data_IF_472846333197
#
_entry.id   IF_472846333197
#
_cell.length_a   1.000
_cell.length_b   1.000
_cell.length_c   1.000
_cell.angle_alpha   90.00
_cell.angle_beta   90.00
_cell.angle_gamma   90.00
#
_symmetry.space_group_name_H-M   'P 1'
#
loop_
_entity.id
_entity.type
_entity.pdbx_description
1 polymer ?
#
# COMPACT_ATOMS: atom_id res chain seq x y z
N UNK A 1 15.31 34.23 -36.20
CA UNK A 1 15.39 35.34 -34.83
C UNK A 1 14.08 34.64 -34.50
N UNK A 2 13.66 33.95 -33.45
CA UNK A 2 12.80 33.73 -33.10
C UNK A 2 12.31 34.50 -31.62
N UNK A 3 11.00 35.24 -32.10
CA UNK A 3 10.30 36.23 -31.09
C UNK A 3 10.06 35.62 -29.60
N UNK A 4 10.64 36.35 -28.57
CA UNK A 4 10.60 35.76 -27.18
C UNK A 4 9.25 35.30 -27.08
N UNK A 5 8.48 34.44 -26.47
CA UNK A 5 7.83 33.93 -25.98
C UNK A 5 7.13 34.10 -24.83
N UNK A 6 6.43 35.75 -25.49
CA UNK A 6 5.98 36.60 -24.01
C UNK A 6 4.51 35.87 -23.26
N UNK A 7 4.15 35.80 -22.21
CA UNK A 7 3.38 35.48 -21.78
C UNK A 7 2.77 35.93 -20.64
N UNK A 8 0.89 36.26 -20.40
CA UNK A 8 0.54 37.02 -19.49
C UNK A 8 -0.17 36.38 -18.90
N UNK A 9 0.64 36.29 -17.27
CA UNK A 9 -0.11 35.34 -15.92
C UNK A 9 -0.28 36.17 -15.37
N UNK A 10 -1.48 36.10 -14.20
CA UNK A 10 -2.09 36.58 -12.89
C UNK A 10 -0.37 37.05 -11.67
N UNK A 11 -0.38 37.79 -11.38
CA UNK A 11 0.51 38.02 -10.31
C UNK A 11 0.94 36.80 -9.32
N UNK A 12 -0.29 36.59 -9.04
CA UNK A 12 -0.08 35.34 -7.90
C UNK A 12 0.14 34.00 -8.21
N UNK A 13 0.26 34.02 -9.68
CA UNK A 13 0.48 32.45 -10.55
C UNK A 13 2.13 32.75 -10.56
N UNK A 14 2.83 33.86 -11.04
CA UNK A 14 4.33 34.42 -11.02
C UNK A 14 4.75 34.09 -9.67
N UNK A 15 4.29 34.82 -8.64
CA UNK A 15 4.87 34.68 -7.50
C UNK A 15 4.43 33.25 -6.86
N UNK A 16 4.31 31.94 -7.43
CA UNK A 16 3.92 30.84 -6.60
C UNK A 16 5.03 30.22 -7.51
N UNK A 17 5.33 30.15 -8.79
CA UNK A 17 6.14 30.06 -9.76
C UNK A 17 7.62 30.29 -9.12
N UNK A 18 7.62 31.44 -8.82
CA UNK A 18 9.06 31.96 -8.39
C UNK A 18 9.01 30.98 -7.49
N UNK A 19 8.30 31.04 -6.14
CA UNK A 19 8.57 30.44 -4.80
C UNK A 19 8.76 29.49 -4.56
N UNK A 20 8.05 28.47 -5.88
CA UNK A 20 8.92 26.70 -5.72
C UNK A 20 9.93 26.97 -6.66
N UNK A 21 10.58 27.65 -7.69
CA UNK A 21 11.86 27.73 -8.34
C UNK A 21 12.92 28.20 -6.84
N UNK A 22 12.49 29.16 -6.15
CA UNK A 22 13.36 29.07 -4.70
C UNK A 22 13.61 28.72 -4.20
N UNK A 23 12.07 27.57 -3.71
CA UNK A 23 12.57 26.95 -2.58
C UNK A 23 13.30 25.34 -2.86
N UNK A 24 13.68 24.81 -4.37
CA UNK A 24 13.95 23.98 -5.30
C UNK A 24 15.80 24.29 -5.14
N UNK A 25 16.01 25.46 -5.35
CA UNK A 25 17.36 26.36 -5.90
C UNK A 25 18.21 27.01 -4.61
N UNK A 26 17.40 27.63 -4.14
CA UNK A 26 17.70 28.39 -2.96
C UNK A 26 17.26 28.19 -1.35
N UNK A 27 16.69 26.69 -1.12
CA UNK A 27 16.12 26.42 0.31
C UNK A 27 16.56 26.94 1.55
N UNK A 28 17.73 28.02 1.72
CA UNK A 28 18.06 28.40 2.93
C UNK A 28 17.99 29.79 2.81
N UNK A 29 17.49 30.25 1.83
CA UNK A 29 16.59 31.79 1.77
C UNK A 29 15.56 31.89 2.92
N UNK A 30 15.55 32.91 4.17
CA UNK A 30 15.05 33.47 5.12
C UNK A 30 14.49 34.44 5.11
N UNK A 31 12.99 35.16 5.34
CA UNK A 31 12.49 36.39 5.52
C UNK A 31 11.84 36.50 6.87
N UNK A 32 12.38 37.53 7.30
CA UNK A 32 11.48 37.95 8.33
C UNK A 32 11.00 38.87 8.69
N UNK A 33 9.81 39.52 8.56
CA UNK A 33 8.65 40.44 8.52
C UNK A 33 7.78 40.02 9.99
N UNK A 34 7.09 41.30 10.36
CA UNK A 34 6.12 41.71 10.91
C UNK A 34 5.25 40.98 10.96
N UNK A 35 4.18 40.44 11.74
CA UNK A 35 3.03 39.53 12.02
C UNK A 35 1.91 40.39 10.60
N UNK A 36 2.19 42.12 10.76
CA UNK A 36 0.96 42.53 9.75
C UNK A 36 1.90 43.10 9.32
N UNK A 37 2.14 43.08 7.60
CA UNK A 37 3.17 43.44 6.81
C UNK A 37 1.91 43.92 5.54
N UNK A 38 2.42 44.53 4.83
CA UNK A 38 1.84 44.79 3.39
C UNK A 38 2.66 44.04 2.36
N UNK A 39 1.51 43.81 0.95
CA UNK A 39 1.90 43.37 0.22
C UNK A 39 3.42 43.34 -0.59
N UNK A 40 3.27 44.91 -0.60
CA UNK A 40 4.84 45.59 -1.11
C UNK A 40 5.95 45.55 -0.36
N UNK A 41 5.95 45.62 1.32
CA UNK A 41 6.61 45.28 2.59
C UNK A 41 7.25 44.13 1.94
N UNK A 42 6.28 43.08 1.89
CA UNK A 42 6.52 41.22 1.91
C UNK A 42 7.64 41.25 0.48
N UNK A 43 7.17 42.12 -0.63
CA UNK A 43 7.41 41.50 -1.81
C UNK A 43 9.25 42.60 -1.56
N UNK A 44 9.48 43.73 -1.68
CA UNK A 44 10.76 44.01 -0.95
C UNK A 44 11.93 43.12 -0.14
N UNK A 45 10.89 42.69 0.65
CA UNK A 45 12.13 41.96 1.61
C UNK A 45 12.60 40.72 0.86
N UNK A 46 11.42 40.10 0.31
CA UNK A 46 12.16 38.76 -0.97
C UNK A 46 13.27 39.21 -1.39
N UNK A 47 12.49 40.51 -2.24
CA UNK A 47 14.10 40.76 -3.22
C UNK A 47 15.41 41.24 -2.62
N UNK A 48 15.10 42.11 -1.36
CA UNK A 48 16.42 42.38 -0.46
C UNK A 48 17.20 40.80 -0.10
N UNK A 49 16.28 39.75 0.29
CA UNK A 49 17.06 38.26 0.69
C UNK A 49 17.32 37.69 -0.69
N UNK A 50 17.07 37.79 -1.70
CA UNK A 50 17.89 37.53 -2.86
C UNK A 50 19.05 37.71 -3.19
N UNK A 51 19.26 39.46 -2.68
CA UNK A 51 20.63 40.23 -3.34
C UNK A 51 21.56 39.92 -4.28
N UNK A 52 22.16 38.92 -4.50
CA UNK A 52 22.90 39.40 -5.79
C UNK A 52 22.29 38.33 -6.68
N UNK A 53 21.15 37.13 -6.43
CA UNK A 53 20.66 36.15 -7.05
C UNK A 53 20.31 36.60 -8.31
N UNK A 54 20.44 36.63 -9.38
CA UNK A 54 19.38 37.19 -10.96
C UNK A 54 20.17 35.80 -11.53
N UNK A 55 18.91 34.95 -11.58
CA UNK A 55 19.07 33.33 -12.19
C UNK A 55 17.30 34.02 -12.86
N UNK A 56 17.89 32.56 -14.45
CA UNK A 56 16.82 32.71 -14.55
C UNK A 56 15.99 31.72 -14.35
N UNK A 57 14.02 31.76 -14.94
CA UNK A 57 13.55 31.02 -13.90
C UNK A 57 12.20 31.11 -15.78
N UNK A 58 12.01 29.63 -15.59
CA UNK A 58 10.98 29.45 -16.79
C UNK A 58 9.33 29.69 -16.43
N UNK A 59 8.84 30.49 -16.48
CA UNK A 59 7.20 30.58 -16.38
C UNK A 59 6.57 29.63 -17.17
N UNK A 60 6.13 29.16 -16.61
CA UNK A 60 4.83 27.51 -17.19
C UNK A 60 3.40 28.38 -17.02
N UNK A 61 2.94 27.99 -18.27
CA UNK A 61 1.38 28.00 -19.11
C UNK A 61 1.01 28.18 -17.86
N UNK A 62 -0.06 29.01 -17.34
CA UNK A 62 -1.79 28.52 -16.31
C UNK A 62 -1.84 27.00 -16.64
N UNK A 63 -2.05 26.50 -15.60
CA UNK A 63 -2.58 25.26 -15.78
C UNK A 63 -3.95 25.23 -16.30
N UNK A 64 -4.00 24.70 -17.45
CA UNK A 64 -5.42 23.80 -18.10
C UNK A 64 -5.15 22.90 -17.70
N UNK A 65 -4.76 22.41 -16.59
CA UNK A 65 -5.01 20.71 -16.49
C UNK A 65 -6.30 21.03 -14.95
N UNK A 66 -7.20 20.33 -16.27
CA UNK A 66 -8.05 18.77 -15.61
C UNK A 66 -8.56 19.29 -14.25
N UNK A 67 -8.02 19.69 -13.05
CA UNK A 67 -7.73 19.60 -12.02
C UNK A 67 -9.77 19.53 -11.14
N UNK A 68 -9.84 20.66 -11.98
CA UNK A 68 -11.67 20.37 -11.35
C UNK A 68 -11.95 19.57 -12.16
N UNK A 69 -12.16 18.99 -13.80
CA UNK A 69 -12.57 17.98 -14.04
C UNK A 69 -11.78 16.66 -13.68
N UNK A 70 -10.75 16.50 -12.78
CA UNK A 70 -10.57 15.28 -12.53
C UNK A 70 -11.22 15.24 -10.91
N UNK A 71 -11.38 16.30 -10.09
CA UNK A 71 -11.78 16.86 -9.27
C UNK A 71 -13.36 16.04 -8.95
N UNK A 72 -13.75 16.23 -10.41
CA UNK A 72 -15.19 15.95 -10.16
C UNK A 72 -15.52 14.70 -11.01
N UNK A 73 -14.94 14.33 -11.59
CA UNK A 73 -14.57 12.91 -12.02
C UNK A 73 -14.36 11.95 -10.75
N UNK A 74 -13.25 12.27 -9.82
CA UNK A 74 -13.25 11.37 -8.25
C UNK A 74 -14.05 11.71 -7.64
N UNK A 75 -15.14 12.86 -7.79
CA UNK A 75 -15.87 13.20 -6.80
C UNK A 75 -17.04 12.28 -7.07
N UNK A 76 -17.48 11.93 -8.35
CA UNK A 76 -18.59 11.20 -9.14
C UNK A 76 -18.64 9.57 -9.31
N UNK A 77 -16.99 9.31 -9.16
CA UNK A 77 -16.71 8.11 -8.59
C UNK A 77 -16.81 7.78 -7.44
N UNK A 78 -16.73 8.90 -6.33
CA UNK A 78 -17.02 8.04 -5.17
C UNK A 78 -18.34 8.51 -4.93
N UNK A 79 -18.84 9.03 -5.19
CA UNK A 79 -20.54 9.41 -5.13
C UNK A 79 -21.54 7.97 -5.69
N UNK A 80 -20.80 7.30 -6.94
CA UNK A 80 -21.48 6.36 -7.86
C UNK A 80 -21.15 5.37 -6.59
N UNK A 81 -19.93 4.91 -6.13
CA UNK A 81 -19.00 3.59 -5.45
C UNK A 81 -19.89 3.56 -4.07
N UNK A 82 -20.50 4.50 -3.19
CA UNK A 82 -21.47 4.76 -2.10
C UNK A 82 -22.71 4.04 -2.85
N UNK A 83 -23.15 4.29 -3.79
CA UNK A 83 -24.50 4.03 -4.34
C UNK A 83 -24.78 3.09 -4.76
N UNK A 84 -23.63 2.72 -5.50
CA UNK A 84 -23.35 0.67 -5.99
C UNK A 84 -23.72 -0.16 -4.83
N UNK A 85 -22.91 0.37 -3.66
CA UNK A 85 -22.76 -0.57 -2.22
C UNK A 85 -24.17 -0.85 -1.67
N UNK A 86 -24.46 0.27 -1.71
CA UNK A 86 -26.04 0.20 -0.71
C UNK A 86 -26.96 -0.92 -1.93
N UNK A 87 -26.46 -0.81 -2.91
CA UNK A 87 -27.70 -1.13 -4.05
C UNK A 87 -27.39 -2.85 -4.41
N UNK A 88 -25.70 -2.92 -3.90
CA UNK A 88 -25.94 -4.06 -4.66
C UNK A 88 -26.01 -5.96 -3.45
N UNK A 89 -26.08 -5.32 -2.58
CA UNK A 89 -26.34 -6.57 -1.17
C UNK A 89 -25.63 -7.62 -1.27
N UNK A 90 -24.53 -7.86 -2.07
CA UNK A 90 -23.62 -8.83 -1.65
C UNK A 90 -22.79 -8.59 -0.70
N UNK A 91 -22.63 -9.89 0.18
CA UNK A 91 -21.40 -10.08 0.76
C UNK A 91 -20.18 -8.83 1.69
N UNK A 92 -20.74 -8.69 2.48
CA UNK A 92 -19.60 -7.98 3.87
C UNK A 92 -19.03 -6.10 3.20
N UNK A 93 -20.04 -5.04 3.74
CA UNK A 93 -20.02 -4.09 3.66
C UNK A 93 -18.78 -3.33 3.85
N UNK A 94 -17.75 -3.56 3.23
CA UNK A 94 -16.18 -2.92 3.33
C UNK A 94 -15.17 -3.02 2.76
N UNK A 95 -15.41 -4.54 1.48
CA UNK A 95 -14.40 -4.30 0.90
C UNK A 95 -14.83 -4.23 -0.57
N UNK A 96 -13.59 -2.75 -1.03
CA UNK A 96 -13.74 -2.40 -2.49
C UNK A 96 -12.63 -3.19 -3.69
N UNK A 97 -13.37 -4.41 -3.74
CA UNK A 97 -12.41 -5.60 -5.03
C UNK A 97 -13.35 -6.84 -5.17
N UNK A 98 -12.12 -7.00 -6.01
CA UNK A 98 -12.71 -8.07 -6.89
C UNK A 98 -11.89 -9.37 -7.03
N UNK A 99 -11.78 -10.30 -7.35
CA UNK A 99 -10.96 -11.64 -7.12
C UNK A 99 -10.40 -11.89 -8.21
N UNK A 100 -9.45 -12.24 -8.37
CA UNK A 100 -8.57 -12.49 -9.77
C UNK A 100 -9.21 -13.54 -9.94
N UNK A 101 -8.74 -14.05 -11.22
CA UNK A 101 -9.13 -15.42 -11.94
C UNK A 101 -7.86 -16.32 -11.38
N UNK A 102 -8.23 -17.32 -10.92
CA UNK A 102 -7.79 -18.29 -10.59
C UNK A 102 -8.45 -19.59 -10.86
N UNK A 103 -8.14 -20.69 -11.37
CA UNK A 103 -8.33 -22.18 -11.33
C UNK A 103 -7.17 -23.28 -9.87
N UNK A 104 -6.13 -22.75 -9.21
CA UNK A 104 -5.55 -23.01 -8.28
C UNK A 104 -6.26 -23.89 -7.20
N UNK A 105 -6.45 -24.85 -6.99
CA UNK A 105 -6.89 -25.39 -5.68
C UNK A 105 -5.56 -25.34 -4.62
N UNK A 106 -5.61 -24.56 -3.45
CA UNK A 106 -4.75 -24.91 -2.28
C UNK A 106 -4.90 -26.04 -1.69
N UNK A 107 -6.15 -26.87 -1.72
CA UNK A 107 -5.84 -28.15 -0.60
C UNK A 107 -4.69 -29.12 -1.23
N UNK A 108 -4.06 -28.59 -2.83
CA UNK A 108 -3.07 -29.53 -3.04
C UNK A 108 -1.57 -28.87 -2.85
N UNK A 109 -1.65 -28.28 -2.09
CA UNK A 109 0.13 -27.94 -1.84
C UNK A 109 0.20 -28.63 -0.70
N UNK A 110 1.61 -29.02 -0.37
CA UNK A 110 1.83 -30.14 0.22
C UNK A 110 2.20 -28.68 2.11
N UNK A 111 1.57 -29.39 3.12
CA UNK A 111 1.84 -29.34 4.43
C UNK A 111 3.78 -28.64 4.35
N UNK A 112 4.31 -27.44 4.52
CA UNK A 112 5.90 -27.19 4.67
C UNK A 112 6.38 -27.55 5.85
N UNK A 113 7.41 -28.60 6.19
CA UNK A 113 8.49 -29.21 6.82
C UNK A 113 8.73 -28.12 8.05
N UNK A 114 9.05 -28.80 9.31
CA UNK A 114 9.26 -28.13 10.74
C UNK A 114 11.02 -26.95 10.06
N UNK A 115 10.84 -26.05 10.77
CA UNK A 115 12.01 -24.87 10.17
C UNK A 115 13.33 -25.11 11.07
N UNK A 116 14.19 -24.82 10.42
CA UNK A 116 15.55 -24.75 10.81
C UNK A 116 15.43 -23.75 11.62
N UNK A 117 16.84 -23.32 13.02
CA UNK A 117 16.44 -22.43 13.66
C UNK A 117 17.49 -21.26 12.86
N UNK A 118 18.09 -21.20 11.98
CA UNK A 118 18.60 -19.75 11.11
C UNK A 118 17.73 -19.25 10.58
N UNK A 119 16.54 -19.87 9.85
CA UNK A 119 15.45 -19.05 9.33
C UNK A 119 14.59 -18.47 10.34
N UNK A 120 14.50 -18.97 11.28
CA UNK A 120 13.47 -18.33 12.94
C UNK A 120 14.41 -17.37 13.33
N UNK A 121 15.95 -17.21 13.25
CA UNK A 121 16.83 -16.34 14.10
C UNK A 121 16.19 -14.95 12.88
N UNK A 122 16.68 -15.26 11.38
CA UNK A 122 16.30 -14.33 10.48
C UNK A 122 15.02 -13.65 10.58
N UNK A 123 14.18 -14.24 10.17
CA UNK A 123 12.51 -14.00 10.90
C UNK A 123 12.35 -12.50 12.49
N UNK A 124 12.72 -13.44 13.25
CA UNK A 124 12.75 -12.33 14.22
C UNK A 124 13.53 -11.32 14.31
N UNK A 125 14.53 -11.42 13.62
CA UNK A 125 15.44 -10.20 12.85
C UNK A 125 14.83 -9.59 12.60
N UNK A 126 14.39 -9.68 11.21
CA UNK A 126 13.67 -8.73 10.38
C UNK A 126 12.23 -8.29 11.25
N UNK A 127 11.55 -8.85 11.93
CA UNK A 127 10.16 -8.34 12.80
C UNK A 127 10.68 -7.05 13.96
N UNK A 128 12.05 -7.73 14.27
CA UNK A 128 12.58 -6.48 15.34
C UNK A 128 13.22 -5.03 15.35
N UNK A 129 13.76 -5.49 13.49
CA UNK A 129 13.96 -4.30 12.64
C UNK A 129 12.52 -3.32 12.43
N UNK A 130 11.37 -4.45 12.16
CA UNK A 130 10.25 -3.74 11.91
C UNK A 130 9.68 -3.54 13.35
N UNK A 131 9.99 -3.67 14.56
CA UNK A 131 9.09 -3.08 15.41
C UNK A 131 9.82 -1.57 15.98
N UNK A 132 11.31 -1.96 15.76
CA UNK A 132 12.03 -0.78 15.61
C UNK A 132 11.87 0.22 14.81
N UNK A 133 11.34 0.48 13.59
CA UNK A 133 11.41 1.55 12.90
C UNK A 133 9.87 2.11 13.18
N UNK A 134 10.37 3.27 13.49
CA UNK A 134 9.19 4.28 13.47
C UNK A 134 8.73 5.24 12.67
N UNK A 135 9.58 5.07 11.52
CA UNK A 135 9.05 5.88 10.15
C UNK A 135 8.32 5.75 9.38
N UNK A 136 7.46 4.24 9.46
CA UNK A 136 6.28 4.34 8.12
C UNK A 136 4.89 4.58 9.69
N UNK A 137 3.72 5.63 8.73
CA UNK A 137 3.12 6.06 9.76
C UNK A 137 2.05 4.34 9.69
N UNK A 138 2.41 3.86 10.22
CA UNK A 138 0.90 2.52 10.86
C UNK A 138 0.13 3.03 11.15
N UNK A 139 -1.53 3.26 10.91
CA UNK A 139 -1.62 2.14 9.45
C UNK A 139 -1.99 3.06 8.42
N UNK A 140 -2.23 2.65 7.77
CA UNK A 140 -2.77 3.44 6.11
C UNK A 140 -4.35 3.94 6.22
N UNK A 141 -4.18 5.34 5.99
CA UNK A 141 -5.97 6.22 6.06
C UNK A 141 -6.75 5.44 5.13
N UNK A 142 -6.36 5.31 4.63
CA UNK A 142 -7.54 4.65 3.34
C UNK A 142 -7.31 3.53 2.31
N UNK A 143 -7.44 2.27 2.04
CA UNK A 143 -7.27 1.92 0.63
C UNK A 143 -8.52 2.59 -0.49
N UNK A 144 -8.06 2.71 -1.58
CA UNK A 144 -8.19 3.57 -2.78
C UNK A 144 -7.95 2.70 -3.72
N UNK A 145 -9.20 2.17 -4.23
CA UNK A 145 -8.56 1.15 -5.67
C UNK A 145 -7.88 2.58 -6.62
N UNK A 146 -7.06 2.54 -7.49
CA UNK A 146 -6.68 3.11 -8.96
C UNK A 146 -7.98 3.61 -9.22
N UNK A 147 -8.04 5.04 -10.12
CA UNK A 147 -9.37 5.73 -10.43
C UNK A 147 -9.27 5.05 -11.81
N UNK A 148 -8.35 3.88 -12.51
CA UNK A 148 -8.58 3.00 -13.61
C UNK A 148 -9.71 2.01 -13.56
N UNK A 149 -9.47 1.17 -12.74
CA UNK A 149 -10.06 -0.04 -11.82
C UNK A 149 -11.01 0.02 -10.78
N UNK A 150 -11.59 0.76 -10.15
CA UNK A 150 -12.15 1.36 -9.29
C UNK A 150 -12.34 -0.15 -8.20
N UNK A 151 -12.44 -1.04 -8.46
CA UNK A 151 -11.98 -1.86 -7.51
C UNK A 151 -10.27 -2.73 -7.14
N UNK A 152 -10.08 -2.96 -6.10
CA UNK A 152 -8.98 -3.51 -5.81
C UNK A 152 -8.92 -5.28 -6.10
N UNK A 153 -7.41 -5.63 -6.54
CA UNK A 153 -7.56 -7.51 -6.50
C UNK A 153 -7.78 -8.17 -5.26
N UNK A 154 -8.25 -9.07 -5.13
CA UNK A 154 -8.79 -9.81 -4.30
C UNK A 154 -7.79 -11.48 -4.85
N UNK A 155 -7.32 -11.77 -3.81
CA UNK A 155 -6.52 -12.96 -3.81
C UNK A 155 -6.56 -13.89 -2.71
N UNK A 156 -6.56 -15.50 -2.70
CA UNK A 156 -7.14 -16.33 -2.44
C UNK A 156 -6.12 -16.99 -1.34
N UNK A 157 -5.90 -17.34 -0.49
CA UNK A 157 -4.64 -17.89 0.45
C UNK A 157 -5.01 -18.48 1.67
N UNK A 158 -4.20 -19.64 2.12
CA UNK A 158 -4.17 -20.23 3.08
C UNK A 158 -3.39 -20.01 3.96
N UNK A 159 -2.97 -19.06 5.31
CA UNK A 159 -2.11 -18.98 6.28
C UNK A 159 -2.23 -19.31 7.51
N UNK A 160 -1.05 -19.64 8.08
CA UNK A 160 -0.33 -20.90 9.09
C UNK A 160 0.22 -19.10 10.09
N UNK A 161 -0.29 -19.04 11.18
CA UNK A 161 -0.07 -18.00 11.99
C UNK A 161 0.22 -18.22 13.21
N UNK A 162 2.00 -18.29 13.59
CA UNK A 162 2.55 -18.74 15.21
C UNK A 162 3.57 -17.57 15.24
N UNK A 163 3.44 -17.10 16.51
CA UNK A 163 4.07 -16.20 17.59
C UNK A 163 5.92 -16.62 16.85
N UNK A 164 6.69 -15.67 17.02
CA UNK A 164 7.59 -15.69 16.88
C UNK A 164 8.99 -16.79 17.38
N UNK A 165 8.80 -16.27 18.84
CA UNK A 165 9.72 -17.62 19.83
C UNK A 165 8.58 -18.21 19.71
N UNK A 166 7.36 -18.84 19.32
CA UNK A 166 6.77 -19.84 19.91
C UNK A 166 7.73 -21.50 19.58
N UNK A 167 7.33 -22.17 20.62
CA UNK A 167 8.03 -23.41 20.71
C UNK A 167 7.02 -24.54 19.53
N UNK A 168 7.20 -25.96 19.81
CA UNK A 168 6.00 -26.56 18.76
C UNK A 168 5.05 -26.83 19.28
N UNK A 169 4.80 -26.65 20.70
CA UNK A 169 3.55 -26.84 21.05
C UNK A 169 2.20 -25.63 21.77
N UNK A 170 3.54 -24.43 21.32
CA UNK A 170 2.59 -23.19 21.29
C UNK A 170 1.21 -23.13 20.16
N UNK A 171 0.17 -22.98 20.33
CA UNK A 171 -1.07 -22.62 19.44
C UNK A 171 -0.53 -22.12 18.08
N UNK A 172 -0.95 -22.78 17.26
CA UNK A 172 -1.19 -21.79 16.08
C UNK A 172 -2.33 -21.70 15.45
N UNK A 173 -2.38 -20.32 14.37
CA UNK A 173 -3.65 -20.37 14.05
C UNK A 173 -3.88 -20.23 12.16
N UNK A 174 -4.80 -20.95 12.11
CA UNK A 174 -4.81 -21.31 10.74
C UNK A 174 -5.83 -20.57 9.79
N UNK A 175 -5.65 -20.10 9.07
CA UNK A 175 -6.87 -19.23 8.27
C UNK A 175 -7.13 -19.52 6.60
N UNK A 176 -7.96 -20.68 6.74
CA UNK A 176 -8.31 -21.54 5.73
C UNK A 176 -8.91 -20.47 4.34
N UNK A 177 -8.64 -20.69 3.07
CA UNK A 177 -8.96 -19.73 1.67
C UNK A 177 -9.67 -18.61 2.37
N UNK A 178 -9.09 -17.74 3.17
CA UNK A 178 -8.83 -16.25 3.28
C UNK A 178 -8.98 -15.68 1.82
N UNK A 179 -9.93 -14.88 1.85
CA UNK A 179 -9.72 -13.45 0.58
C UNK A 179 -8.93 -12.45 1.16
N UNK A 180 -8.04 -12.06 0.61
CA UNK A 180 -7.04 -10.92 0.91
C UNK A 180 -7.19 -9.74 -0.20
N UNK A 181 -6.92 -8.65 -0.14
CA UNK A 181 -6.32 -7.74 -0.81
C UNK A 181 -5.24 -7.85 -1.15
N UNK A 182 -4.49 -7.77 -2.51
CA UNK A 182 -3.58 -7.42 -3.15
C UNK A 182 -3.29 -6.51 -2.94
N UNK A 183 -2.09 -5.87 -2.09
CA UNK A 183 -2.15 -3.83 -2.10
C UNK A 183 -0.60 -3.95 -2.06
N UNK A 184 -0.39 -4.01 -3.46
CA UNK A 184 1.17 -3.01 -3.55
C UNK A 184 1.24 -1.68 -3.05
N UNK A 185 0.38 -1.06 -2.17
CA UNK A 185 0.46 0.27 -1.73
C UNK A 185 1.13 -0.05 -0.35
N UNK A 186 0.64 -1.56 0.43
CA UNK A 186 0.88 -1.82 1.69
C UNK A 186 2.37 -2.14 1.39
N UNK A 187 2.94 -1.26 2.66
CA UNK A 187 4.43 -1.86 3.12
C UNK A 187 4.33 -3.26 3.59
N UNK A 188 3.77 -3.64 4.09
CA UNK A 188 3.22 -4.89 5.16
C UNK A 188 2.03 -5.18 5.18
N UNK A 189 2.13 -6.83 5.30
CA UNK A 189 0.88 -7.49 5.23
C UNK A 189 0.39 -7.53 6.56
N UNK A 190 -0.57 -6.93 6.67
CA UNK A 190 -1.63 -6.79 7.67
C UNK A 190 -2.95 -7.35 8.18
N UNK A 191 -3.03 -7.77 9.39
CA UNK A 191 -4.43 -8.78 9.28
C UNK A 191 -4.98 -8.19 10.47
N UNK A 192 -6.83 -8.35 10.44
CA UNK A 192 -7.07 -7.83 11.23
C UNK A 192 -6.98 -8.64 12.66
N UNK A 193 -6.75 -8.10 13.80
CA UNK A 193 -6.94 -9.01 15.25
C UNK A 193 -7.89 -9.75 15.52
N UNK A 194 -9.38 -9.37 15.12
CA UNK A 194 -10.91 -10.01 14.45
C UNK A 194 -10.90 -11.68 14.10
N UNK A 195 -9.51 -11.51 13.23
CA UNK A 195 -10.12 -12.71 12.30
C UNK A 195 -9.18 -14.32 13.48
N UNK A 196 -8.70 -13.79 14.37
CA UNK A 196 -8.04 -14.38 15.20
C UNK A 196 -8.62 -15.29 16.55
N UNK A 197 -9.10 -16.79 16.43
CA UNK A 197 -9.25 -17.49 17.60
C UNK A 197 -8.41 -16.70 18.70
N UNK A 198 -9.39 -16.83 19.66
CA UNK A 198 -9.85 -16.01 21.24
C UNK A 198 -8.50 -16.79 21.91
N UNK A 199 -8.21 -18.08 22.03
CA UNK A 199 -6.93 -18.43 22.74
C UNK A 199 -6.06 -17.75 22.00
N UNK A 200 -5.65 -18.17 20.52
CA UNK A 200 -4.33 -17.01 20.21
C UNK A 200 -4.21 -15.84 20.36
N UNK A 201 -5.49 -15.03 20.66
CA UNK A 201 -5.11 -13.62 21.15
C UNK A 201 -4.60 -13.59 22.43
N UNK A 202 -5.54 -14.21 23.50
CA UNK A 202 -4.99 -14.66 24.39
C UNK A 202 -3.28 -14.86 24.62
N UNK A 203 -2.70 -16.08 23.91
CA UNK A 203 -1.33 -16.41 23.71
C UNK A 203 -0.50 -14.98 23.22
N UNK A 204 -1.01 -14.43 22.14
CA UNK A 204 -0.09 -13.47 21.90
C UNK A 204 -0.19 -12.10 23.05
N UNK A 205 -0.79 -11.98 23.81
CA UNK A 205 -0.56 -10.80 24.99
C UNK A 205 0.52 -11.29 26.29
N UNK A 206 1.14 -12.59 25.88
CA UNK A 206 2.47 -12.91 27.01
C UNK A 206 3.51 -12.38 26.69
N UNK A 207 4.04 -11.14 27.62
CA UNK A 207 4.85 -10.61 28.05
C UNK A 207 6.14 -11.17 27.24
N UNK A 208 6.71 -12.45 26.64
CA UNK A 208 7.61 -13.36 26.25
C UNK A 208 7.42 -12.57 24.34
N UNK A 209 6.34 -12.16 23.98
CA UNK A 209 6.14 -11.65 22.95
C UNK A 209 6.43 -9.71 22.64
N UNK A 210 6.62 -9.25 23.66
CA UNK A 210 6.58 -7.99 23.62
C UNK A 210 7.99 -7.43 22.64
N UNK A 211 8.82 -7.90 22.63
CA UNK A 211 9.96 -7.51 21.85
C UNK A 211 9.40 -7.67 20.35
N UNK A 212 8.60 -7.78 19.80
CA UNK A 212 7.96 -8.12 18.33
C UNK A 212 6.61 -6.85 18.58
N UNK A 213 6.00 -6.47 19.47
CA UNK A 213 5.16 -5.24 19.57
C UNK A 213 5.91 -3.52 19.06
N UNK A 214 4.89 -3.45 18.21
CA UNK A 214 4.97 -1.43 18.26
C UNK A 214 4.04 -1.11 18.32
N UNK A 215 4.01 -0.15 19.29
CA UNK A 215 3.08 0.79 19.77
C UNK A 215 1.48 0.48 19.90
N UNK A 216 0.97 -0.37 18.59
CA UNK A 216 -0.41 -1.04 18.72
C UNK A 216 -0.42 -2.05 17.62
N UNK A 217 0.60 -2.46 17.43
CA UNK A 217 0.38 -3.96 16.48
C UNK A 217 1.70 -5.04 17.26
N UNK A 218 1.23 -6.23 16.64
CA UNK A 218 2.29 -7.52 17.49
C UNK A 218 2.80 -7.78 15.77
N UNK A 219 3.60 -8.43 15.66
CA UNK A 219 4.43 -8.70 14.57
C UNK A 219 3.93 -10.76 14.83
N UNK A 220 3.54 -11.24 13.62
CA UNK A 220 3.44 -12.51 14.02
C UNK A 220 3.94 -13.70 12.13
N UNK A 221 4.76 -14.69 12.62
CA UNK A 221 5.33 -14.77 11.54
C UNK A 221 4.18 -16.01 10.78
N UNK A 222 3.96 -16.07 9.38
CA UNK A 222 3.13 -16.26 8.28
C UNK A 222 3.70 -17.10 7.32
N UNK A 223 3.13 -18.46 7.47
CA UNK A 223 3.45 -19.54 6.03
C UNK A 223 1.79 -19.12 5.39
N UNK A 224 2.24 -18.28 4.04
CA UNK A 224 1.03 -18.74 3.08
C UNK A 224 1.32 -19.17 2.20
N UNK A 225 0.21 -20.51 1.76
CA UNK A 225 0.11 -20.98 0.73
C UNK A 225 -1.06 -19.25 -0.61
N UNK A 226 -0.59 -19.12 -1.32
CA UNK A 226 -1.80 -17.82 -2.12
C UNK A 226 -1.68 -18.65 -3.33
N UNK A 227 -2.90 -18.40 -3.87
CA UNK A 227 -3.56 -19.09 -5.22
C UNK A 227 -3.45 -17.99 -6.49
N UNK A 228 -2.16 -17.89 -6.95
CA UNK A 228 -2.64 -16.87 -8.34
C UNK A 228 -2.85 -17.09 -9.27
N UNK A 229 -2.87 -16.52 -10.58
CA UNK A 229 -3.85 -16.97 -11.57
C UNK A 229 -3.21 -18.09 -12.15
N UNK A 230 -2.10 -18.10 -12.50
CA UNK A 230 -1.30 -19.56 -12.94
C UNK A 230 -0.49 -20.68 -12.30
N UNK A 231 -0.46 -20.26 -11.33
CA UNK A 231 -0.01 -21.63 -9.93
C UNK A 231 -0.12 -20.85 -8.61
N UNK A 232 0.17 -21.59 -7.57
CA UNK A 232 0.10 -21.36 -6.40
C UNK A 232 1.47 -20.75 -6.02
N UNK A 233 1.70 -20.33 -4.92
CA UNK A 233 2.80 -19.52 -4.71
C UNK A 233 2.70 -20.14 -3.08
N UNK A 234 4.28 -20.34 -2.33
CA UNK A 234 4.26 -20.22 -0.93
C UNK A 234 5.08 -19.40 -0.29
N UNK A 235 4.92 -18.89 0.29
CA UNK A 235 6.12 -17.72 0.68
C UNK A 235 5.60 -17.70 2.66
N UNK A 236 7.07 -17.36 2.89
CA UNK A 236 7.33 -17.14 4.65
C UNK A 236 7.40 -15.51 4.88
N UNK A 237 6.36 -14.96 5.93
CA UNK A 237 6.70 -13.74 5.86
C UNK A 237 6.45 -13.35 7.23
N UNK A 238 6.49 -11.85 7.34
CA UNK A 238 6.27 -11.27 8.87
C UNK A 238 4.64 -10.64 8.80
N UNK A 239 3.68 -10.91 9.29
CA UNK A 239 2.33 -9.78 9.10
C UNK A 239 2.59 -8.72 10.25
N UNK A 240 1.61 -8.06 10.53
CA UNK A 240 1.40 -7.38 11.87
C UNK A 240 -0.28 -7.41 11.91
N UNK A 241 -0.44 -7.82 13.11
CA UNK A 241 -1.82 -7.91 13.83
C UNK A 241 -2.29 -6.62 14.38
N UNK A 242 -3.45 -6.09 13.59
CA UNK A 242 -4.28 -4.88 14.08
C UNK A 242 -4.97 -4.85 14.68
N UNK A 243 -5.57 -4.41 15.49
CA UNK A 243 -6.67 -3.90 15.81
C UNK A 243 -8.39 -3.59 14.74
N UNK A 244 -9.29 -3.85 14.73
CA UNK A 244 -9.95 -3.43 13.21
C UNK A 244 -10.28 -2.01 12.99
N UNK A 245 -10.44 -0.87 14.59
CA UNK A 245 -10.57 -0.24 14.42
C UNK A 245 -8.62 0.76 13.63
N UNK A 246 -7.78 0.51 13.39
CA UNK A 246 -6.64 1.24 12.90
C UNK A 246 -6.44 0.29 11.78
N UNK A 247 -7.64 -0.82 11.10
CA UNK A 247 -7.35 -1.44 10.05
C UNK A 247 -7.78 -0.18 8.56
N UNK A 248 -7.51 0.16 7.80
CA UNK A 248 -7.88 0.85 6.67
C UNK A 248 -9.44 0.75 6.42
N UNK A 249 -10.16 2.18 6.37
CA UNK A 249 -11.26 1.87 6.40
C UNK A 249 -12.28 0.83 7.23
N UNK A 250 -11.22 0.51 8.45
CA UNK A 250 -12.03 -0.91 9.34
C UNK A 250 -12.27 -1.91 8.77
N UNK A 251 -11.77 -2.40 7.93
CA UNK A 251 -11.44 -3.63 7.18
C UNK A 251 -11.59 -4.94 8.21
N UNK A 252 -12.38 -5.19 7.77
CA UNK A 252 -11.93 -6.60 8.71
C UNK A 252 -11.90 -7.89 7.40
N UNK A 253 -10.35 -8.14 7.87
CA UNK A 253 -9.74 -9.14 6.66
C UNK A 253 -7.93 -8.90 6.78
N UNK A 254 -7.38 -8.77 5.45
CA UNK A 254 -6.33 -9.33 5.34
C UNK A 254 -5.98 -8.24 4.31
N UNK A 255 -4.71 -6.89 4.63
CA UNK A 255 -4.00 -6.33 3.54
C UNK A 255 -2.43 -7.56 2.99
N UNK A 256 -2.27 -7.93 1.91
CA UNK A 256 -1.24 -8.60 1.58
C UNK A 256 -0.54 -7.73 0.88
N UNK A 257 0.22 -7.05 1.84
CA UNK A 257 1.86 -6.12 1.12
C UNK A 257 2.79 -6.58 0.47
N UNK A 258 3.83 -5.32 0.73
CA UNK A 258 5.25 -5.42 -0.16
C UNK A 258 6.35 -6.48 1.07
N UNK A 259 6.25 -6.04 2.39
CA UNK A 259 7.68 -6.03 2.75
C UNK A 259 7.85 -7.87 2.96
N UNK A 260 8.88 -8.54 2.77
CA UNK A 260 8.83 -9.89 3.16
C UNK A 260 7.39 -11.00 2.10
N UNK A 261 6.68 -10.36 1.35
CA UNK A 261 5.73 -10.90 0.51
C UNK A 261 5.40 -10.48 -1.02
N UNK A 262 4.90 -9.58 -1.19
CA UNK A 262 4.81 -9.40 -2.88
C UNK A 262 6.15 -8.82 -3.13
N UNK A 263 7.24 -8.18 -2.77
CA UNK A 263 8.58 -7.78 -2.56
C UNK A 263 9.43 -9.07 -3.54
N UNK A 264 9.10 -10.35 -3.22
CA UNK A 264 9.81 -11.23 -3.38
C UNK A 264 9.08 -11.64 -4.55
N UNK A 265 8.23 -11.54 -5.06
CA UNK A 265 7.38 -11.85 -6.04
C UNK A 265 7.63 -11.53 -7.66
N UNK A 266 8.12 -11.94 -8.75
CA UNK A 266 7.76 -11.63 -9.90
C UNK A 266 6.97 -11.84 -10.79
N UNK A 267 6.02 -10.76 -11.01
CA UNK A 267 4.65 -10.69 -11.33
C UNK A 267 4.43 -9.59 -12.27
N UNK A 268 3.05 -10.41 -12.98
CA UNK A 268 2.44 -9.46 -14.12
C UNK A 268 1.14 -9.31 -13.67
N UNK A 269 0.64 -8.22 -12.90
CA UNK A 269 -0.84 -7.70 -12.63
C UNK A 269 -1.72 -7.82 -13.97
N UNK A 270 -2.34 -7.87 -14.25
CA UNK A 270 -3.01 -7.74 -15.89
C UNK A 270 -4.62 -7.19 -15.20
N UNK A 271 -5.28 -6.01 -15.61
CA UNK A 271 -6.45 -5.65 -15.58
C UNK A 271 -7.27 -6.36 -16.35
N UNK A 272 -8.71 -6.75 -16.35
CA UNK A 272 -9.39 -6.99 -16.37
C UNK A 272 -9.98 -6.21 -18.41
N UNK A 273 -9.57 -4.99 -17.89
CA UNK A 273 -9.57 -4.11 -19.09
C UNK A 273 -8.80 -4.27 -20.24
N UNK A 274 -7.45 -4.68 -19.72
CA UNK A 274 -6.38 -5.24 -20.65
C UNK A 274 -6.74 -6.14 -21.56
N UNK A 275 -7.12 -7.29 -20.73
CA UNK A 275 -7.66 -8.54 -21.11
C UNK A 275 -8.78 -8.31 -22.43
N UNK A 276 -9.57 -7.95 -22.08
CA UNK A 276 -11.01 -7.27 -22.96
C UNK A 276 -10.23 -6.99 -24.35
N UNK A 277 -9.29 -5.80 -24.09
CA UNK A 277 -9.14 -5.45 -25.36
C UNK A 277 -7.62 -6.09 -25.61
N UNK A 278 -7.44 -6.94 -25.44
CA UNK A 278 -6.57 -8.44 -25.80
C UNK A 278 -7.61 -9.49 -26.45
N UNK A 279 -9.03 -9.49 -26.42
CA UNK A 279 -9.94 -9.81 -26.85
C UNK A 279 -10.13 -11.54 -25.97
N UNK A 280 -9.52 -11.18 -24.58
CA UNK A 280 -9.95 -12.95 -24.19
C UNK A 280 -11.09 -12.37 -23.10
N UNK A 281 -11.39 -13.42 -23.05
CA UNK A 281 -12.85 -13.83 -22.35
C UNK A 281 -12.37 -13.87 -21.06
N UNK A 282 -13.25 -12.95 -20.14
CA UNK A 282 -12.74 -12.89 -18.53
C UNK A 282 -14.42 -11.93 -18.75
N UNK A 283 -15.50 -12.99 -17.22
CA UNK A 283 -16.36 -12.25 -16.49
C UNK A 283 -16.30 -10.98 -15.60
N UNK A 284 -17.22 -10.33 -15.81
CA UNK A 284 -17.73 -9.18 -15.10
C UNK A 284 -17.38 -9.40 -13.17
N UNK A 285 -17.37 -10.84 -12.92
CA UNK A 285 -17.18 -10.98 -11.32
C UNK A 285 -15.64 -10.99 -11.14
N UNK A 286 -14.57 -10.76 -12.52
CA UNK A 286 -13.16 -10.93 -11.81
C UNK A 286 -12.85 -9.21 -12.29
N UNK A 287 -11.55 -9.22 -11.65
CA UNK A 287 -10.45 -7.78 -11.11
C UNK A 287 -10.12 -7.92 -12.51
N UNK A 288 -9.32 -9.14 -12.83
CA UNK A 288 -8.33 -9.53 -13.44
C UNK A 288 -7.49 -10.86 -13.70
N UNK A 289 -6.15 -10.77 -14.08
CA UNK A 289 -5.11 -11.81 -14.10
C UNK A 289 -4.12 -11.30 -13.04
N UNK A 290 -3.10 -12.09 -12.19
CA UNK A 290 -1.87 -11.64 -10.94
C UNK A 290 -1.10 -12.90 -11.74
N UNK A 291 -0.36 -12.91 -12.42
CA UNK A 291 0.75 -14.19 -12.98
C UNK A 291 2.01 -13.96 -12.71
N UNK A 292 2.47 -15.10 -12.15
CA UNK A 292 3.61 -15.39 -11.23
C UNK A 292 4.56 -16.17 -12.33
N UNK A 293 5.82 -15.21 -12.30
CA UNK A 293 6.64 -15.47 -12.95
C UNK A 293 7.88 -15.91 -12.69
N UNK A 294 8.48 -15.86 -11.19
CA UNK A 294 9.65 -16.36 -10.82
C UNK A 294 9.27 -15.90 -9.28
N UNK A 295 9.70 -16.19 -8.20
CA UNK A 295 9.74 -15.88 -6.60
C UNK A 295 10.75 -16.57 -5.99
N UNK A 296 11.19 -15.37 -4.89
CA UNK A 296 12.34 -15.89 -4.17
C UNK A 296 11.77 -16.67 -2.71
N UNK A 297 12.07 -18.04 -2.63
CA UNK A 297 11.99 -18.78 -1.57
C UNK A 297 12.52 -18.52 -0.54
N UNK A 298 12.40 -18.81 0.41
CA UNK A 298 12.61 -18.85 1.98
C UNK A 298 14.19 -18.58 2.14
N UNK A 299 14.88 -18.86 1.12
CA UNK A 299 16.74 -19.41 1.28
C UNK A 299 17.19 -18.11 0.35
N UNK A 300 16.15 -16.84 -0.01
CA UNK A 300 16.17 -15.99 -1.15
C UNK A 300 16.82 -16.88 -2.44
N UNK A 301 16.31 -18.09 -2.69
CA UNK A 301 16.45 -18.82 -3.99
C UNK A 301 15.94 -18.47 -5.36
N UNK A 302 16.23 -18.15 -6.50
CA UNK A 302 15.07 -18.03 -7.26
C UNK A 302 14.12 -19.32 -8.02
N UNK A 303 13.39 -19.66 -7.33
CA UNK A 303 11.75 -20.33 -8.03
C UNK A 303 11.21 -19.79 -9.12
N UNK A 304 11.98 -20.13 -10.35
CA UNK A 304 11.19 -20.41 -11.77
C UNK A 304 10.10 -21.00 -11.75
N UNK A 305 8.51 -20.95 -12.63
CA UNK A 305 7.56 -20.77 -12.79
C UNK A 305 7.57 -21.83 -14.55
#
# INVERSE_FOLDING_TARGET
MDTPEIRTLHPRDVLRQLADSMNCKHNKLSVTLPVHTTWRSAIQAVEAALGDVDEDFLLMPRGTGNRRAIREMALQAASELRSEQAASGLRSANVLGLPIRTSVDLGTVEPRPPRNEATRERLRKIAKEAAADTGFPDPYVSLWPTLQDKCLPIIRGNLTLRALDGNAFDPVCELKEMEMIFDTGAHRTIIAEELLPAAFREHLKDPVHDLYRSNDCLSVQVDAGIALTNCPAVLEAIALIVPRAKMPNQLLGILFGQITCIDRLSLQAIPRRILLAKKENISEEFWGDIVLDAYLDFQDEVVSL
#
